data_IF_703685940863
#
_entry.id   IF_703685940863
#
_cell.length_a   1.000
_cell.length_b   1.000
_cell.length_c   1.000
_cell.angle_alpha   90.00
_cell.angle_beta   90.00
_cell.angle_gamma   90.00
#
_symmetry.space_group_name_H-M   'P 1'
#
loop_
_entity.id
_entity.type
_entity.pdbx_description
1 polymer ?
#
# COMPACT_ATOMS: atom_id res chain seq x y z
N UNK A 1 -13.66 1.96 10.06
CA UNK A 1 -14.81 2.63 10.98
C UNK A 1 -14.28 2.48 12.73
N UNK A 2 -13.76 1.34 13.36
CA UNK A 2 -13.24 1.16 14.28
C UNK A 2 -12.03 2.37 15.13
N UNK A 3 -11.12 2.34 13.92
CA UNK A 3 -10.05 3.70 14.07
C UNK A 3 -10.54 4.88 13.80
N UNK A 4 -11.62 5.27 13.27
CA UNK A 4 -12.47 6.08 13.54
C UNK A 4 -12.87 7.04 15.04
N UNK A 5 -13.52 5.53 15.62
CA UNK A 5 -13.99 5.94 16.59
C UNK A 5 -13.00 5.74 17.97
N UNK A 6 -11.69 5.33 17.48
CA UNK A 6 -10.96 5.43 18.64
C UNK A 6 -9.76 6.83 18.41
N UNK A 7 -10.15 7.87 17.34
CA UNK A 7 -8.87 8.56 17.73
C UNK A 7 -8.00 8.39 17.24
N UNK A 8 -7.94 7.00 16.53
CA UNK A 8 -6.32 6.65 16.28
C UNK A 8 -5.95 6.64 14.58
N UNK A 9 -6.56 7.96 13.90
CA UNK A 9 -6.81 8.12 12.41
C UNK A 9 -5.40 7.86 11.38
N UNK A 10 -4.13 8.23 12.17
CA UNK A 10 -2.88 8.28 12.13
C UNK A 10 -2.34 6.84 12.06
N UNK A 11 -3.00 5.85 12.40
CA UNK A 11 -2.61 5.02 12.05
C UNK A 11 -3.18 3.50 10.99
N UNK A 12 -4.16 4.61 10.90
CA UNK A 12 -4.67 3.74 9.65
C UNK A 12 -3.60 3.54 8.16
N UNK A 13 -3.01 5.01 7.86
CA UNK A 13 -2.21 4.93 6.59
C UNK A 13 -1.10 3.66 6.80
N UNK A 14 -0.74 3.05 8.60
CA UNK A 14 0.45 2.01 8.71
C UNK A 14 0.01 1.50 8.74
N UNK A 15 -1.12 0.18 8.72
CA UNK A 15 -2.25 -0.37 8.50
C UNK A 15 -2.10 -1.02 7.02
N UNK A 16 -3.04 0.01 6.71
CA UNK A 16 -3.40 0.07 5.35
C UNK A 16 -2.10 0.22 4.30
N UNK A 17 -0.93 0.17 4.87
CA UNK A 17 0.53 0.52 3.97
C UNK A 17 0.70 0.01 2.58
N UNK A 18 0.23 -1.64 2.46
CA UNK A 18 0.23 -2.15 0.85
C UNK A 18 -0.53 -1.39 0.13
N UNK A 19 -2.20 -0.49 0.48
CA UNK A 19 -2.95 -0.19 0.01
C UNK A 19 -2.65 1.16 -0.76
N UNK A 20 -1.60 1.84 0.60
CA UNK A 20 -1.54 3.48 0.36
C UNK A 20 0.05 3.69 -0.63
N UNK A 21 0.53 2.32 -0.90
CA UNK A 21 1.99 2.04 -2.24
C UNK A 21 0.99 2.01 -3.24
N UNK A 22 0.04 0.92 -3.46
CA UNK A 22 -0.51 0.67 -4.70
C UNK A 22 -1.50 1.94 -5.28
N UNK A 23 -2.17 2.46 -4.31
CA UNK A 23 -2.81 3.79 -5.28
C UNK A 23 -1.67 4.57 -5.35
N UNK A 24 -0.92 5.03 -4.46
CA UNK A 24 0.47 5.95 -4.48
C UNK A 24 0.60 5.64 -5.82
N UNK A 25 1.36 4.16 -6.26
CA UNK A 25 2.23 4.46 -7.25
C UNK A 25 1.16 4.50 -8.66
N UNK A 26 -0.46 4.04 -9.06
CA UNK A 26 -1.14 4.54 -9.72
C UNK A 26 -0.82 5.90 -9.78
N UNK A 27 -1.33 6.91 -8.88
CA UNK A 27 -1.71 8.44 -8.84
C UNK A 27 0.35 9.04 -9.42
N UNK A 28 0.84 8.53 -8.95
CA UNK A 28 2.28 9.25 -9.18
C UNK A 28 2.29 8.71 -10.83
N UNK A 29 2.06 7.42 -11.36
CA UNK A 29 2.46 6.84 -13.00
C UNK A 29 0.92 7.82 -13.67
N UNK A 30 0.28 8.63 -13.27
CA UNK A 30 -1.24 9.24 -13.96
C UNK A 30 -0.28 10.63 -13.96
N UNK A 31 0.26 11.33 -12.42
CA UNK A 31 0.48 12.22 -12.39
C UNK A 31 1.76 12.59 -13.34
N UNK A 32 2.69 11.72 -13.50
CA UNK A 32 3.87 11.84 -14.61
C UNK A 32 3.58 11.75 -16.04
N UNK A 33 2.10 11.34 -16.55
CA UNK A 33 1.54 10.72 -17.92
C UNK A 33 1.15 12.18 -17.98
N UNK A 34 0.74 13.21 -16.91
CA UNK A 34 0.11 14.40 -16.90
C UNK A 34 1.20 15.35 -17.32
N UNK A 35 2.41 15.38 -16.55
CA UNK A 35 3.10 16.72 -16.38
C UNK A 35 4.56 16.74 -17.62
N UNK A 36 4.77 15.39 -17.35
CA UNK A 36 5.89 14.86 -18.28
C UNK A 36 5.88 13.87 -19.50
N UNK A 37 4.49 13.53 -19.59
CA UNK A 37 4.27 12.87 -21.15
C UNK A 37 5.03 11.67 -21.06
N UNK A 38 5.53 11.11 -19.56
CA UNK A 38 6.22 9.77 -19.64
C UNK A 38 6.03 8.86 -18.78
N UNK A 39 6.06 7.08 -18.79
CA UNK A 39 5.54 6.77 -18.03
C UNK A 39 7.01 6.60 -17.01
N UNK A 40 6.27 6.43 -15.51
CA UNK A 40 7.34 5.83 -14.41
C UNK A 40 7.84 4.57 -14.60
N UNK A 41 6.02 3.46 -14.58
CA UNK A 41 6.28 2.08 -14.05
C UNK A 41 5.84 1.97 -15.80
N UNK A 42 6.21 0.45 -16.15
CA UNK A 42 5.72 -0.08 -17.21
C UNK A 42 4.29 -0.03 -17.03
N UNK A 43 3.68 -0.78 -16.02
CA UNK A 43 2.51 -0.73 -15.84
C UNK A 43 2.01 -0.85 -14.16
N UNK A 44 0.90 0.18 -14.01
CA UNK A 44 0.89 0.52 -12.81
C UNK A 44 -0.61 0.67 -12.79
N UNK A 45 -0.98 -0.13 -11.34
CA UNK A 45 -0.79 -0.34 -10.02
C UNK A 45 0.21 -1.34 -10.21
N UNK A 46 0.84 -1.25 -8.84
CA UNK A 46 2.42 -2.36 -8.37
C UNK A 46 2.50 -3.48 -8.28
N UNK A 47 1.13 -4.22 -7.67
CA UNK A 47 0.76 -5.46 -7.88
C UNK A 47 0.72 -5.72 -9.38
N UNK A 48 -0.02 -5.67 -10.48
CA UNK A 48 0.55 -5.38 -12.10
C UNK A 48 1.38 -5.43 -12.70
N UNK A 49 2.41 -4.71 -11.94
CA UNK A 49 4.11 -4.29 -11.88
C UNK A 49 4.52 -5.57 -11.72
N UNK A 50 4.68 -6.09 -10.49
CA UNK A 50 4.96 -7.43 -10.39
C UNK A 50 4.29 -9.07 -11.25
N UNK A 51 3.58 -8.68 -11.96
CA UNK A 51 2.75 -10.02 -12.45
C UNK A 51 3.45 -9.65 -14.25
N UNK A 52 3.64 -7.88 -14.90
CA UNK A 52 4.36 -8.03 -15.89
C UNK A 52 6.09 -8.31 -15.55
N UNK A 53 6.63 -8.36 -14.58
CA UNK A 53 7.79 -8.76 -14.49
C UNK A 53 7.97 -10.26 -14.20
N UNK A 54 6.89 -11.18 -14.45
CA UNK A 54 6.54 -12.70 -14.87
C UNK A 54 6.33 -13.45 -13.26
N UNK A 55 5.66 -13.03 -12.44
CA UNK A 55 5.24 -13.32 -11.04
C UNK A 55 3.75 -13.47 -11.42
N UNK A 56 3.11 -14.93 -11.05
CA UNK A 56 2.29 -15.83 -10.58
C UNK A 56 1.11 -14.55 -9.64
N UNK A 57 0.22 -14.68 -9.86
CA UNK A 57 -0.86 -13.65 -9.18
C UNK A 57 -0.72 -14.11 -8.32
N UNK A 58 -1.22 -15.56 -8.12
CA UNK A 58 -0.88 -16.31 -6.25
C UNK A 58 0.08 -15.94 -5.97
N UNK A 59 1.19 -15.55 -6.31
CA UNK A 59 2.39 -15.25 -5.49
C UNK A 59 2.55 -13.89 -4.78
N UNK A 60 2.30 -12.71 -6.23
CA UNK A 60 1.72 -11.53 -5.83
C UNK A 60 1.04 -11.19 -4.66
N UNK A 61 -0.24 -11.95 -4.50
CA UNK A 61 -0.99 -11.72 -4.01
C UNK A 61 -0.18 -12.79 -2.25
N UNK A 62 0.33 -13.32 -2.41
CA UNK A 62 0.54 -14.25 -1.14
C UNK A 62 1.71 -12.85 -0.15
N UNK A 63 2.00 -12.86 -1.42
CA UNK A 63 3.53 -12.00 -0.67
C UNK A 63 2.90 -10.65 -0.07
N UNK A 64 2.14 -9.59 -0.62
CA UNK A 64 1.31 -8.76 -0.32
C UNK A 64 0.58 -8.74 0.91
N UNK A 65 -0.09 -9.89 1.07
CA UNK A 65 -0.50 -10.45 2.15
C UNK A 65 0.11 -10.56 3.42
N UNK A 66 1.69 -10.74 3.60
CA UNK A 66 2.77 -10.99 4.47
C UNK A 66 2.92 -9.81 4.97
N UNK A 67 3.12 -9.24 3.73
CA UNK A 67 3.47 -7.53 4.12
C UNK A 67 2.53 -7.04 4.75
N UNK A 68 1.68 -6.90 4.21
CA UNK A 68 0.24 -6.33 5.09
C UNK A 68 0.35 -6.88 6.53
N UNK A 69 0.36 -8.13 6.68
CA UNK A 69 0.37 -8.55 8.06
C UNK A 69 1.43 -8.43 8.87
N UNK A 70 2.59 -7.81 8.51
CA UNK A 70 3.47 -7.52 9.07
C UNK A 70 3.51 -6.06 9.58
N UNK A 71 2.94 -5.16 8.64
CA UNK A 71 2.70 -3.89 8.33
C UNK A 71 1.08 -3.26 9.57
N UNK A 72 0.52 -4.35 9.28
CA UNK A 72 -0.56 -4.75 10.83
C UNK A 72 -0.22 -4.62 12.11
N UNK A 73 0.14 -5.48 12.12
CA UNK A 73 0.88 -5.80 13.92
C UNK A 73 1.82 -4.37 13.84
N UNK A 74 2.46 -3.64 13.52
CA UNK A 74 3.43 -2.58 13.59
C UNK A 74 2.92 -1.44 13.73
N UNK A 75 1.13 -1.71 12.86
CA UNK A 75 0.57 -0.08 13.08
C UNK A 75 -0.46 -0.69 14.34
N UNK A 76 -0.71 -1.83 14.55
CA UNK A 76 -1.47 -2.17 15.84
C UNK A 76 -0.58 -1.95 17.48
N UNK A 77 0.88 -2.07 17.05
CA UNK A 77 1.70 -1.90 18.57
C UNK A 77 2.02 -0.53 18.75
N UNK A 78 2.04 0.21 17.60
CA UNK A 78 2.37 1.98 17.37
C UNK A 78 0.40 2.25 18.13
N UNK A 79 -0.20 1.70 17.88
CA UNK A 79 -1.64 2.49 18.07
C UNK A 79 -1.61 2.22 19.25
N UNK A 80 -1.43 1.13 19.89
CA UNK A 80 -1.77 1.01 21.85
C UNK A 80 -0.61 1.47 22.32
N UNK A 81 0.92 1.74 21.90
CA UNK A 81 1.63 2.25 22.62
C UNK A 81 1.52 3.99 22.48
N UNK A 82 1.13 4.57 21.27
CA UNK A 82 0.26 5.69 21.83
C UNK A 82 -1.19 6.14 22.49
N UNK A 83 -1.41 4.94 22.79
CA UNK A 83 -2.59 5.11 24.21
C UNK A 83 -1.92 5.04 25.36
N UNK A 84 -0.80 5.31 25.61
CA UNK A 84 -0.18 5.22 26.86
C UNK A 84 0.65 5.78 27.44
#
# INVERSE_FOLDING_TARGET
VVAMLTNSVLVLPIIGFIFVIDTGSSMLQILSKRIFKKKIWQIAPLHHYFEYKGWPETKVTMRFWVIGAVFAIIGLAIGLIGRG
#
